data_IF_821217849835
#
_entry.id   IF_821217849835
#
_cell.length_a   1.000
_cell.length_b   1.000
_cell.length_c   1.000
_cell.angle_alpha   90.00
_cell.angle_beta   90.00
_cell.angle_gamma   90.00
#
_symmetry.space_group_name_H-M   'P 1'
#
loop_
_entity.id
_entity.type
_entity.pdbx_description
1 polymer ?
#
# COMPACT_ATOMS: atom_id res chain seq x y z
N UNK A 1 16.09 2.24 -18.94
CA UNK A 1 16.34 3.04 -17.89
C UNK A 1 15.54 4.28 -17.32
N UNK A 2 14.42 3.94 -16.47
CA UNK A 2 14.24 5.02 -15.74
C UNK A 2 14.31 5.35 -14.35
N UNK A 3 14.46 6.26 -13.94
CA UNK A 3 14.45 7.17 -12.31
C UNK A 3 13.53 7.48 -11.57
N UNK A 4 12.76 6.54 -11.11
CA UNK A 4 11.97 7.12 -9.99
C UNK A 4 12.26 7.43 -8.56
N UNK A 5 11.71 8.60 -8.44
CA UNK A 5 12.24 9.47 -7.31
C UNK A 5 10.52 9.68 -6.65
N UNK A 6 10.45 8.67 -5.76
CA UNK A 6 9.57 9.35 -4.73
C UNK A 6 8.95 8.02 -3.54
N UNK A 7 7.85 8.09 -3.10
CA UNK A 7 8.42 7.46 -1.78
C UNK A 7 8.11 6.02 -1.69
N UNK A 8 8.74 5.31 -0.77
CA UNK A 8 8.32 4.31 -0.10
C UNK A 8 8.05 3.41 1.31
N UNK A 9 6.99 3.13 1.73
CA UNK A 9 6.50 2.85 2.69
C UNK A 9 5.99 0.99 2.81
N UNK A 10 5.89 0.90 4.32
CA UNK A 10 5.25 -0.39 4.61
C UNK A 10 3.66 -0.18 4.55
N UNK A 11 2.83 -0.44 4.03
CA UNK A 11 1.18 -0.22 4.32
C UNK A 11 0.84 -1.68 4.69
N UNK A 12 0.54 -1.15 5.88
CA UNK A 12 -0.17 -1.88 6.55
C UNK A 12 -1.79 -2.16 6.31
N UNK A 13 -2.43 -3.04 6.44
CA UNK A 13 -3.93 -3.29 5.61
C UNK A 13 -4.21 -3.94 6.56
N UNK A 14 -5.57 -3.68 6.74
CA UNK A 14 -6.43 -4.15 7.61
C UNK A 14 -7.90 -4.95 6.89
N UNK A 15 -7.91 -6.37 6.76
CA UNK A 15 -9.12 -6.55 6.38
C UNK A 15 -10.35 -5.87 7.25
N UNK A 16 -11.30 -5.07 6.70
CA UNK A 16 -12.96 -4.80 7.22
C UNK A 16 -13.82 -5.00 6.75
N UNK A 17 -15.05 -5.79 6.85
CA UNK A 17 -16.10 -5.49 6.62
C UNK A 17 -16.56 -4.26 5.75
N UNK A 18 -16.49 -3.25 6.74
CA UNK A 18 -17.16 -1.97 5.99
C UNK A 18 -16.30 -0.81 6.82
N UNK A 19 -15.60 -0.05 6.17
CA UNK A 19 -14.97 1.34 6.55
C UNK A 19 -15.33 1.59 8.41
N UNK A 20 -14.40 2.31 9.03
CA UNK A 20 -15.54 2.79 10.44
C UNK A 20 -15.92 3.84 10.24
N UNK A 21 -17.10 4.25 10.93
CA UNK A 21 -18.11 5.65 11.19
C UNK A 21 -16.91 6.63 11.99
N UNK A 22 -16.54 7.49 12.18
CA UNK A 22 -16.37 8.56 13.44
C UNK A 22 -16.87 8.42 14.64
N UNK A 23 -15.54 7.86 15.55
CA UNK A 23 -15.80 7.54 17.03
C UNK A 23 -15.81 5.77 17.21
N UNK A 24 -16.24 5.25 15.82
CA UNK A 24 -16.32 3.44 15.81
C UNK A 24 -14.87 2.92 16.33
N UNK A 25 -15.04 1.77 17.25
CA UNK A 25 -13.97 0.60 17.52
C UNK A 25 -14.34 -0.52 16.46
N UNK A 26 -13.35 -0.80 15.24
CA UNK A 26 -14.04 -2.31 14.90
C UNK A 26 -12.49 -3.31 14.92
N UNK A 27 -13.12 -4.39 15.41
CA UNK A 27 -11.98 -5.66 14.76
C UNK A 27 -11.66 -6.24 13.67
N UNK A 28 -10.55 -5.66 12.94
CA UNK A 28 -10.04 -6.27 11.69
C UNK A 28 -9.92 -8.05 12.03
N UNK A 29 -10.36 -7.93 10.33
CA UNK A 29 -10.42 -9.73 10.33
C UNK A 29 -8.96 -10.39 10.16
N UNK A 30 -8.27 -9.23 9.45
CA UNK A 30 -6.79 -9.81 9.68
C UNK A 30 -5.76 -8.52 9.46
N UNK A 31 -4.74 -8.71 9.53
CA UNK A 31 -3.79 -7.63 9.36
C UNK A 31 -2.34 -8.44 7.95
N UNK A 32 -2.55 -7.72 7.36
CA UNK A 32 -1.46 -7.57 6.21
C UNK A 32 -0.51 -6.71 6.08
N UNK A 33 1.07 -6.72 6.15
CA UNK A 33 2.33 -5.66 6.09
C UNK A 33 2.80 -6.19 4.37
N UNK A 34 2.56 -4.85 3.70
CA UNK A 34 3.15 -5.21 2.54
C UNK A 34 4.18 -4.07 1.88
N UNK A 35 5.22 -4.31 1.20
CA UNK A 35 5.46 -2.91 0.72
C UNK A 35 4.78 -1.92 -0.13
N UNK A 36 4.48 -0.71 0.16
CA UNK A 36 4.15 0.42 -0.81
C UNK A 36 4.92 1.82 -0.96
N UNK A 37 3.75 2.82 -1.13
CA UNK A 37 4.61 3.70 -1.23
C UNK A 37 3.86 4.23 -3.16
N UNK A 38 3.90 5.22 -3.27
CA UNK A 38 3.68 5.51 -4.47
C UNK A 38 4.71 5.48 -5.76
N UNK A 39 6.09 5.99 -4.86
CA UNK A 39 7.12 6.03 -5.87
C UNK A 39 7.86 4.09 -5.95
N UNK A 40 7.69 3.69 -4.74
CA UNK A 40 7.76 2.24 -5.11
C UNK A 40 7.36 1.82 -6.02
N UNK A 41 5.80 1.54 -6.00
CA UNK A 41 4.76 1.46 -6.67
C UNK A 41 5.16 1.46 -8.22
N UNK A 42 5.16 2.68 -9.00
CA UNK A 42 5.25 3.40 -10.24
C UNK A 42 7.06 2.56 -10.18
N UNK A 43 7.81 2.81 -9.51
CA UNK A 43 9.16 1.84 -9.68
C UNK A 43 8.96 0.17 -10.21
N UNK A 44 8.27 -0.03 -9.48
CA UNK A 44 7.83 -1.62 -9.99
C UNK A 44 6.73 -2.25 -11.11
N UNK A 45 6.09 -1.27 -11.12
CA UNK A 45 5.25 -1.16 -12.31
C UNK A 45 6.42 -0.93 -13.55
N UNK A 46 7.14 0.20 -13.27
CA UNK A 46 7.90 0.49 -14.57
C UNK A 46 9.09 -0.74 -15.12
N UNK A 47 9.57 -1.01 -13.77
CA UNK A 47 10.68 -2.65 -14.00
C UNK A 47 9.69 -3.82 -15.37
N UNK A 48 8.53 -4.04 -14.39
CA UNK A 48 7.70 -5.20 -15.06
C UNK A 48 6.86 -5.20 -16.86
N UNK A 49 7.07 -3.56 -16.67
CA UNK A 49 6.84 -3.44 -17.98
C UNK A 49 7.84 -3.19 -18.86
N UNK A 50 9.31 -3.73 -18.24
CA UNK A 50 10.04 -3.82 -19.11
C UNK A 50 11.56 -2.32 -19.36
N UNK A 51 10.77 -1.47 -18.53
CA UNK A 51 11.50 -0.01 -18.75
C UNK A 51 13.57 -0.07 -18.04
#
# INVERSE_FOLDING_TARGET
MIVVFGSLNADLIFAMQDLPEPGQTLLARSLRIEPGGKGANQALAAARDGA
#
